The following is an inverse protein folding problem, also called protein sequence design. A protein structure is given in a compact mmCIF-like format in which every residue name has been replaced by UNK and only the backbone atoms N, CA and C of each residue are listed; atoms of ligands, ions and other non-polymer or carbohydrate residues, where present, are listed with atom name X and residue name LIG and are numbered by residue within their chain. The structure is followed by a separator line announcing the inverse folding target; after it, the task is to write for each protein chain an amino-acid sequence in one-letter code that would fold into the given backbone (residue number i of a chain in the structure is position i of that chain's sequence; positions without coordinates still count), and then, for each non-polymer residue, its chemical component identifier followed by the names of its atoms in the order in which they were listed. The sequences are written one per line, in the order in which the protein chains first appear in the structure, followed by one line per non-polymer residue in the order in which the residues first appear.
data_IF_406277099636
#
_entry.id   IF_406277099636
#
_cell.length_a   1.000
_cell.length_b   1.000
_cell.length_c   1.000
_cell.angle_alpha   90.00
_cell.angle_beta   90.00
_cell.angle_gamma   90.00
#
_symmetry.space_group_name_H-M   'P 1'
#
loop_
_entity.id
_entity.type
_entity.pdbx_description
1 polymer ?
#
# COMPACT_ATOMS: atom_id res chain seq x y z
N UNK A 1 18.18 12.49 -16.93
CA UNK A 1 17.08 11.97 -16.17
C UNK A 1 15.79 13.66 -16.24
N UNK A 2 16.38 14.51 -16.71
CA UNK A 2 15.60 16.04 -16.78
C UNK A 2 15.00 15.59 -18.15
N UNK A 3 15.30 15.25 -19.46
CA UNK A 3 14.98 15.22 -20.42
C UNK A 3 13.64 13.78 -20.32
N UNK A 4 13.19 12.86 -19.81
CA UNK A 4 12.63 12.18 -19.45
C UNK A 4 11.32 13.03 -18.90
N UNK A 5 11.04 13.60 -18.34
CA UNK A 5 10.21 14.74 -17.65
C UNK A 5 9.71 15.75 -18.89
N UNK A 6 10.69 16.57 -19.39
CA UNK A 6 10.26 17.35 -20.63
C UNK A 6 9.27 16.42 -21.70
N UNK A 7 9.65 15.25 -21.71
CA UNK A 7 9.01 14.49 -22.70
C UNK A 7 7.59 14.10 -21.98
N UNK A 8 7.66 13.89 -20.87
CA UNK A 8 6.21 13.13 -20.32
C UNK A 8 5.59 14.66 -19.76
N UNK A 9 5.50 15.69 -19.73
CA UNK A 9 5.71 17.23 -19.50
C UNK A 9 4.72 17.07 -20.97
N UNK A 10 5.21 17.17 -21.97
CA UNK A 10 4.40 17.42 -23.49
C UNK A 10 3.77 16.33 -23.73
N UNK A 11 3.56 15.27 -23.53
CA UNK A 11 2.19 13.82 -23.46
C UNK A 11 1.29 14.47 -22.65
N UNK A 12 1.45 15.23 -21.42
CA UNK A 12 0.27 15.57 -21.03
C UNK A 12 -0.48 16.94 -21.48
N UNK A 13 0.51 18.03 -22.28
CA UNK A 13 -0.30 18.92 -22.99
C UNK A 13 -0.90 18.15 -24.14
N UNK A 14 -0.43 17.30 -24.78
CA UNK A 14 -0.84 16.64 -25.93
C UNK A 14 -2.23 16.02 -25.65
N UNK A 15 -2.04 15.31 -24.57
CA UNK A 15 -3.34 14.33 -24.23
C UNK A 15 -4.42 15.20 -23.56
N UNK A 16 -4.26 16.49 -23.43
CA UNK A 16 -5.41 18.15 -23.12
C UNK A 16 -5.27 18.42 -24.39
N UNK A 17 -5.03 18.65 -25.71
CA UNK A 17 -5.24 18.85 -26.88
C UNK A 17 -4.72 20.73 -26.89
N UNK A 18 -3.77 20.89 -25.76
CA UNK A 18 -3.66 22.65 -25.07
C UNK A 18 -2.62 23.07 -26.15
N UNK A 19 -2.21 24.25 -26.31
CA UNK A 19 -1.45 24.89 -26.56
C UNK A 19 -0.51 25.11 -25.26
N UNK A 20 0.86 25.84 -25.49
CA UNK A 20 2.06 26.11 -24.48
C UNK A 20 1.24 26.65 -24.06
N UNK A 21 0.80 28.26 -24.19
CA UNK A 21 0.25 29.06 -23.69
C UNK A 21 -1.30 28.89 -23.08
N UNK A 22 -2.34 28.10 -23.41
CA UNK A 22 -3.47 27.67 -23.00
C UNK A 22 -3.33 26.54 -21.60
N UNK A 23 -2.29 25.49 -21.69
CA UNK A 23 -2.21 24.59 -20.63
C UNK A 23 -1.66 26.07 -19.35
N UNK A 24 -0.32 26.71 -19.70
CA UNK A 24 -0.21 27.75 -18.72
C UNK A 24 -0.80 28.46 -18.08
N UNK A 25 -1.84 28.92 -18.68
CA UNK A 25 -3.52 29.79 -18.15
C UNK A 25 -4.11 28.51 -17.38
N UNK A 26 -4.54 27.78 -17.67
CA UNK A 26 -5.66 26.50 -17.45
C UNK A 26 -4.39 26.13 -15.66
N UNK A 27 -3.61 26.12 -15.80
CA UNK A 27 -2.55 25.65 -14.37
C UNK A 27 -2.70 27.10 -13.60
N UNK A 28 -2.59 28.35 -13.70
CA UNK A 28 -2.61 29.15 -13.08
C UNK A 28 -0.71 29.84 -13.19
N UNK A 29 -0.46 29.15 -14.43
CA UNK A 29 1.09 29.82 -14.29
C UNK A 29 1.32 30.93 -15.66
N UNK A 30 2.53 31.26 -15.24
CA UNK A 30 3.18 32.38 -16.50
C UNK A 30 3.08 32.01 -17.60
N UNK A 31 2.13 32.82 -19.03
CA UNK A 31 2.31 32.22 -20.20
C UNK A 31 3.41 31.21 -20.93
N UNK A 32 4.67 31.34 -20.42
CA UNK A 32 5.95 30.36 -21.03
C UNK A 32 5.91 29.44 -20.30
N UNK A 33 5.70 29.63 -18.69
CA UNK A 33 6.39 28.54 -17.95
C UNK A 33 6.20 27.16 -18.41
N UNK A 34 4.94 26.97 -18.23
CA UNK A 34 4.85 25.46 -19.21
C UNK A 34 5.94 25.11 -20.39
N UNK A 35 6.42 25.72 -21.29
CA UNK A 35 7.05 25.68 -22.25
C UNK A 35 8.65 25.56 -21.91
N UNK A 36 8.95 26.40 -20.50
CA UNK A 36 10.35 26.32 -20.14
C UNK A 36 10.59 25.41 -19.10
N UNK A 37 9.40 24.35 -18.76
CA UNK A 37 9.35 23.32 -17.85
C UNK A 37 9.93 21.67 -19.03
N UNK A 38 8.84 21.94 -20.12
CA UNK A 38 9.07 21.40 -21.52
C UNK A 38 10.82 21.47 -21.91
N UNK A 39 11.22 22.81 -21.92
CA UNK A 39 12.91 22.72 -22.69
C UNK A 39 13.60 22.26 -21.37
N UNK A 40 13.49 23.06 -20.23
CA UNK A 40 14.38 22.40 -19.01
C UNK A 40 14.25 20.79 -18.54
N UNK A 41 13.12 20.60 -18.77
CA UNK A 41 12.59 19.01 -18.06
C UNK A 41 12.36 19.81 -16.55
N UNK A 42 12.44 21.02 -16.10
CA UNK A 42 12.13 21.39 -14.97
C UNK A 42 10.41 21.11 -14.18
N UNK A 43 10.61 20.43 -13.10
CA UNK A 43 9.12 20.22 -12.81
C UNK A 43 7.83 21.46 -12.16
N UNK A 44 6.85 21.70 -13.17
CA UNK A 44 5.77 22.48 -12.10
C UNK A 44 5.84 22.80 -10.57
N UNK A 45 5.57 23.97 -9.96
CA UNK A 45 5.21 24.26 -8.72
C UNK A 45 4.26 23.35 -8.33
N UNK A 46 4.19 22.98 -6.62
CA UNK A 46 3.36 22.20 -6.31
C UNK A 46 2.02 22.92 -6.18
N UNK A 47 1.47 24.00 -6.74
CA UNK A 47 -0.15 24.40 -6.95
C UNK A 47 -0.32 23.64 -8.47
N UNK A 48 -0.02 24.09 -9.89
CA UNK A 48 -0.40 23.66 -11.07
C UNK A 48 -0.08 21.62 -11.32
N UNK A 49 1.09 21.40 -10.48
CA UNK A 49 0.86 19.55 -9.95
C UNK A 49 -0.70 19.50 -9.59
N UNK A 50 -0.82 20.23 -8.11
CA UNK A 50 -2.28 19.61 -7.84
C UNK A 50 -3.28 20.19 -8.76
N UNK A 51 -3.11 20.70 -9.67
CA UNK A 51 -4.25 20.76 -10.71
C UNK A 51 -4.34 20.01 -12.11
N UNK A 52 -3.06 19.77 -11.85
CA UNK A 52 -2.59 18.34 -13.04
C UNK A 52 -3.18 17.09 -12.52
N UNK A 53 -3.09 16.73 -11.13
CA UNK A 53 -4.36 15.80 -10.62
C UNK A 53 -5.62 16.12 -10.38
N UNK A 54 -5.86 17.28 -10.33
CA UNK A 54 -7.16 17.41 -10.37
C UNK A 54 -7.91 17.02 -11.76
N UNK A 55 -7.20 17.46 -12.52
CA UNK A 55 -7.54 17.00 -14.27
C UNK A 55 -7.10 15.52 -15.11
N UNK A 56 -7.27 14.63 -13.42
CA UNK A 56 -6.79 13.21 -13.64
C UNK A 56 -5.68 12.82 -13.96
N UNK A 57 -4.47 13.68 -13.86
CA UNK A 57 -3.26 12.86 -13.95
C UNK A 57 -2.27 12.73 -13.31
N UNK A 58 -1.31 11.47 -13.64
CA UNK A 58 -1.08 11.18 -11.67
C UNK A 58 0.61 11.68 -11.84
N UNK A 59 0.63 12.40 -10.87
CA UNK A 59 2.02 12.95 -10.58
C UNK A 59 3.08 11.72 -10.16
N UNK A 60 2.99 10.54 -9.87
CA UNK A 60 3.92 9.04 -9.95
C UNK A 60 4.26 9.25 -11.32
N UNK A 61 3.40 8.93 -11.89
CA UNK A 61 3.71 8.50 -13.38
C UNK A 61 4.84 9.63 -14.03
N UNK A 62 3.71 11.14 -13.70
CA UNK A 62 5.36 12.53 -14.32
C UNK A 62 6.81 12.40 -13.78
N UNK A 63 6.72 11.95 -12.59
CA UNK A 63 8.08 12.16 -11.84
C UNK A 63 8.76 11.09 -12.06
N UNK A 64 8.45 9.74 -12.06
CA UNK A 64 8.82 8.59 -12.23
C UNK A 64 9.08 7.58 -13.49
N UNK A 65 7.75 7.99 -14.80
CA UNK A 65 7.45 7.54 -15.73
C UNK A 65 6.71 6.01 -15.71
N UNK A 66 6.77 5.62 -14.01
CA UNK A 66 5.79 4.09 -13.63
C UNK A 66 4.30 4.49 -13.53
N UNK A 67 3.51 3.44 -13.58
CA UNK A 67 2.24 3.54 -13.27
C UNK A 67 1.77 4.40 -14.63
N UNK A 68 0.30 4.27 -14.84
CA UNK A 68 -0.65 4.73 -15.86
C UNK A 68 -0.63 6.15 -15.76
N UNK A 69 -0.87 6.83 -17.06
CA UNK A 69 -0.63 8.51 -16.60
C UNK A 69 -2.28 9.19 -16.47
N UNK A 70 -2.53 8.63 -16.82
CA UNK A 70 -4.21 8.79 -16.28
C UNK A 70 -4.60 8.29 -15.05
N UNK A 71 -4.93 9.11 -13.82
CA UNK A 71 -5.55 8.13 -12.28
C UNK A 71 -6.69 7.35 -12.66
N UNK A 72 -7.26 7.73 -13.91
CA UNK A 72 -8.84 6.41 -14.16
C UNK A 72 -8.36 5.70 -15.26
N UNK A 73 -6.95 5.69 -15.73
CA UNK A 73 -6.58 4.72 -17.00
C UNK A 73 -5.71 3.37 -16.65
N UNK A 74 -5.93 3.18 -15.28
CA UNK A 74 -5.74 2.09 -14.31
C UNK A 74 -7.20 1.41 -14.53
N UNK A 75 -7.13 0.94 -15.83
CA UNK A 75 -7.73 -0.61 -16.04
C UNK A 75 -7.89 -1.18 -15.00
N UNK A 76 -8.62 -1.34 -13.90
CA UNK A 76 -8.42 -2.06 -12.65
C UNK A 76 -7.65 -3.23 -12.69
N UNK A 77 -6.06 -3.15 -12.36
CA UNK A 77 -5.39 -3.96 -11.81
C UNK A 77 -6.43 -3.65 -10.51
N UNK A 78 -7.30 -4.98 -10.30
CA UNK A 78 -8.16 -5.55 -8.82
C UNK A 78 -6.68 -5.15 -8.32
N UNK A 79 -6.80 -4.15 -7.35
CA UNK A 79 -6.17 -3.98 -5.85
C UNK A 79 -6.17 -4.69 -4.83
N UNK A 80 -5.02 -5.44 -5.14
CA UNK A 80 -5.62 -6.67 -4.67
C UNK A 80 -6.08 -6.78 -3.60
N UNK A 81 -7.12 -7.52 -3.77
CA UNK A 81 -8.70 -7.41 -2.77
C UNK A 81 -8.22 -8.31 -1.70
N UNK A 82 -7.83 -7.38 -0.77
CA UNK A 82 -7.35 -7.76 0.67
C UNK A 82 -7.90 -9.36 0.93
N UNK A 83 -7.19 -9.78 0.31
CA UNK A 83 -7.70 -11.32 0.50
C UNK A 83 -8.68 -11.55 1.67
N UNK A 84 -10.29 -11.95 1.34
CA UNK A 84 -10.86 -11.74 2.69
C UNK A 84 -10.35 -12.23 3.67
N UNK A 85 -10.46 -11.53 4.82
CA UNK A 85 -10.14 -11.84 5.74
C UNK A 85 -9.95 -12.74 6.43
N UNK A 86 -8.62 -13.91 6.49
CA UNK A 86 -9.14 -15.54 6.93
C UNK A 86 -9.54 -15.54 8.19
N UNK A 87 -11.31 -14.87 8.24
CA UNK A 87 -11.82 -15.26 9.65
C UNK A 87 -11.56 -16.36 10.36
N UNK A 88 -11.57 -17.86 9.60
CA UNK A 88 -11.37 -19.13 10.89
C UNK A 88 -9.53 -18.61 11.41
N UNK A 89 -8.90 -18.24 10.66
CA UNK A 89 -7.21 -18.24 10.83
C UNK A 89 -6.90 -17.20 12.02
N UNK A 90 -8.08 -16.26 12.15
CA UNK A 90 -7.97 -15.09 12.47
C UNK A 90 -8.64 -15.55 14.14
N UNK A 91 -9.78 -16.24 13.90
CA UNK A 91 -10.46 -16.56 14.93
C UNK A 91 -9.74 -17.53 15.96
N UNK A 92 -8.88 -18.55 15.42
CA UNK A 92 -8.68 -19.28 15.97
C UNK A 92 -7.01 -18.66 16.91
N UNK A 93 -6.38 -18.34 15.94
CA UNK A 93 -5.01 -17.37 16.60
C UNK A 93 -5.27 -16.39 18.14
N UNK A 94 -6.27 -15.73 17.53
CA UNK A 94 -7.15 -15.13 18.62
C UNK A 94 -7.83 -15.74 20.01
N UNK A 95 -8.00 -17.07 19.83
CA UNK A 95 -8.82 -17.67 20.93
C UNK A 95 -7.76 -18.37 21.45
N UNK A 96 -6.42 -19.12 21.16
CA UNK A 96 -5.28 -19.09 21.25
C UNK A 96 -4.29 -18.15 22.43
N UNK A 97 -4.43 -16.83 21.61
CA UNK A 97 -4.08 -15.40 22.33
C UNK A 97 -4.76 -15.74 23.92
N UNK A 98 -5.81 -15.34 23.67
CA UNK A 98 -6.63 -14.92 25.16
C UNK A 98 -6.79 -16.65 25.95
N UNK A 99 -6.28 -17.94 25.39
CA UNK A 99 -6.35 -19.00 26.21
C UNK A 99 -4.64 -18.77 26.76
N UNK A 100 -3.67 -18.15 26.07
CA UNK A 100 -2.70 -18.21 26.60
C UNK A 100 -2.18 -16.82 27.66
N UNK A 101 -3.01 -16.07 27.46
CA UNK A 101 -3.01 -14.87 28.44
C UNK A 101 -3.48 -14.78 29.78
N UNK A 102 -4.39 -15.60 29.79
CA UNK A 102 -5.58 -16.32 30.85
C UNK A 102 -4.32 -17.26 31.61
N UNK A 103 -3.69 -18.05 31.07
CA UNK A 103 -2.86 -18.73 31.85
C UNK A 103 -1.51 -17.94 32.36
N UNK A 104 -0.81 -17.27 31.41
CA UNK A 104 0.48 -16.32 31.69
C UNK A 104 0.35 -15.08 31.76
N UNK A 105 -0.52 -14.63 32.54
CA UNK A 105 -1.01 -13.13 32.65
C UNK A 105 -0.10 -12.17 32.73
N UNK A 106 1.67 -12.70 33.04
CA UNK A 106 2.76 -12.08 33.45
C UNK A 106 3.64 -11.49 32.02
N UNK A 107 3.14 -12.50 30.57
CA UNK A 107 3.76 -12.68 29.70
C UNK A 107 3.33 -11.49 29.01
N UNK A 108 2.26 -10.58 28.91
CA UNK A 108 2.11 -8.90 28.50
C UNK A 108 2.73 -8.49 28.78
N UNK A 109 3.80 -8.10 30.13
CA UNK A 109 4.30 -7.70 30.90
C UNK A 109 5.96 -8.19 30.94
N UNK A 110 6.11 -8.99 30.31
CA UNK A 110 7.57 -9.45 30.20
C UNK A 110 8.51 -9.29 29.54
N UNK A 111 8.00 -9.30 27.86
CA UNK A 111 9.11 -9.03 27.27
C UNK A 111 7.77 -9.27 25.65
N UNK A 112 7.74 -7.90 25.20
CA UNK A 112 6.63 -7.93 23.23
C UNK A 112 7.44 -8.69 22.42
N UNK A 113 8.64 -8.68 22.89
CA UNK A 113 9.23 -9.85 21.83
C UNK A 113 9.12 -11.11 21.63
N UNK A 114 8.94 -11.49 23.34
CA UNK A 114 9.04 -12.96 23.14
C UNK A 114 7.60 -13.34 22.32
N UNK A 115 6.79 -12.39 22.56
CA UNK A 115 5.33 -12.00 22.59
C UNK A 115 4.98 -12.49 21.18
N UNK A 116 5.36 -11.29 20.40
CA UNK A 116 5.53 -11.38 19.08
C UNK A 116 5.60 -12.75 18.13
N UNK A 117 7.23 -12.99 18.95
CA UNK A 117 7.61 -14.02 18.42
C UNK A 117 6.71 -15.62 18.18
N UNK A 118 6.12 -15.25 19.60
CA UNK A 118 5.11 -17.04 20.03
C UNK A 118 3.91 -16.83 19.19
N UNK A 119 3.70 -15.51 18.88
CA UNK A 119 2.16 -14.94 17.81
C UNK A 119 2.19 -15.56 16.84
N UNK A 120 4.16 -14.95 15.77
CA UNK A 120 3.79 -15.48 14.54
C UNK A 120 3.87 -17.07 14.52
N UNK A 121 4.98 -17.49 15.39
CA UNK A 121 4.89 -19.23 15.65
C UNK A 121 3.27 -20.03 15.00
N UNK A 122 2.52 -19.47 16.18
CA UNK A 122 1.46 -19.85 16.61
C UNK A 122 0.40 -19.90 15.19
N UNK A 123 0.51 -18.19 14.75
CA UNK A 123 -0.43 -18.15 13.25
C UNK A 123 0.24 -18.83 12.36
N UNK A 124 1.70 -19.43 12.30
CA UNK A 124 2.01 -20.50 10.69
C UNK A 124 1.65 -21.57 11.01
N UNK A 125 1.67 -22.25 11.99
CA UNK A 125 1.12 -23.33 12.74
C UNK A 125 -0.59 -23.73 12.59
N UNK A 126 -1.06 -22.68 12.39
CA UNK A 126 -2.42 -22.52 12.36
C UNK A 126 -2.92 -22.03 10.75
N UNK A 127 -2.36 -22.02 10.29
CA UNK A 127 -2.55 -21.12 8.73
C UNK A 127 -1.79 -22.37 7.44
N UNK A 128 -0.85 -23.26 8.42
CA UNK A 128 -0.83 -24.26 7.39
C UNK A 128 -1.79 -25.73 7.66
N UNK A 129 -2.52 -25.47 8.27
CA UNK A 129 -3.61 -26.71 8.83
C UNK A 129 -4.89 -26.52 7.56
N UNK A 130 -5.48 -27.48 7.24
CA UNK A 130 -6.61 -27.98 6.46
C UNK A 130 -7.77 -26.64 7.42
N UNK A 131 -8.21 -26.09 6.90
CA UNK A 131 -9.64 -24.69 7.27
C UNK A 131 -10.33 -25.54 8.55
N UNK A 132 -10.79 -26.80 8.32
CA UNK A 132 -11.67 -27.53 9.04
C UNK A 132 -11.27 -28.06 10.59
N UNK A 133 -9.88 -28.02 10.38
CA UNK A 133 -8.74 -28.41 11.29
C UNK A 133 -8.13 -27.20 12.44
N UNK A 134 -8.51 -26.19 11.87
CA UNK A 134 -7.77 -24.78 12.73
C UNK A 134 -8.15 -24.45 13.64
N UNK A 135 -9.39 -24.94 14.34
CA UNK A 135 -9.67 -24.40 15.69
C UNK A 135 -9.47 -25.46 16.63
N UNK A 136 -9.61 -27.25 15.93
CA UNK A 136 -8.35 -28.07 16.37
C UNK A 136 -7.10 -28.34 16.62
N UNK A 137 -6.54 -27.32 15.71
CA UNK A 137 -5.28 -27.24 15.85
C UNK A 137 -4.47 -26.24 16.65
N UNK A 138 -5.56 -25.44 17.02
CA UNK A 138 -5.36 -23.79 18.15
C UNK A 138 -5.85 -24.70 19.50
N UNK A 139 -6.57 -25.72 19.95
CA UNK A 139 -6.12 -26.49 20.91
C UNK A 139 -4.97 -27.07 21.33
N UNK A 140 -4.65 -27.47 20.22
CA UNK A 140 -3.78 -28.50 20.41
C UNK A 140 -2.31 -27.70 20.80
N UNK A 141 -2.22 -26.55 20.46
CA UNK A 141 -1.04 -25.89 20.36
C UNK A 141 -0.88 -25.40 21.56
N UNK A 142 -1.98 -24.74 22.37
CA UNK A 142 -2.19 -24.42 23.44
C UNK A 142 -2.18 -25.54 24.29
N UNK A 143 -2.48 -26.88 24.14
CA UNK A 143 -2.49 -27.88 25.12
C UNK A 143 -1.09 -28.56 25.27
N UNK A 144 0.04 -28.58 24.13
CA UNK A 144 1.35 -28.71 23.45
C UNK A 144 2.40 -27.94 24.49
N UNK A 145 1.84 -26.80 24.96
CA UNK A 145 2.86 -26.24 25.76
C UNK A 145 2.86 -25.93 26.99
N UNK A 146 1.60 -26.77 27.18
CA UNK A 146 1.49 -27.23 29.23
C UNK A 146 2.67 -28.60 29.37
N UNK A 147 2.96 -29.13 28.20
CA UNK A 147 3.85 -30.18 28.43
C UNK A 147 5.09 -30.07 28.12
N UNK A 148 5.73 -28.67 28.00
CA UNK A 148 7.03 -27.97 28.05
C UNK A 148 7.36 -27.45 29.30
N UNK A 149 6.43 -27.21 30.16
CA UNK A 149 6.96 -26.96 31.59
C UNK A 149 6.44 -27.49 32.74
N UNK A 150 7.32 -28.77 32.44
CA UNK A 150 7.58 -29.57 33.51
C UNK A 150 9.42 -29.79 34.08
#
# INVERSE_FOLDING_TARGET
MSEEIAVRLRTVREALGETHRSISLRLGMGPNTWRECEETGRLPKTEPLQKLNALGFSIDWLLTGRRAMKVGDVAEMPAPSPAPLDTPTLKAVLLAFIQFAQREPGILKADPGALLKWMMETYQLISAAPQEERDQRAAEITAAQDKGVA
#
